data_IF_786982054354
#
_entry.id   IF_786982054354
#
_cell.length_a   1.000
_cell.length_b   1.000
_cell.length_c   1.000
_cell.angle_alpha   90.00
_cell.angle_beta   90.00
_cell.angle_gamma   90.00
#
_symmetry.space_group_name_H-M   'P 1'
#
loop_
_entity.id
_entity.type
_entity.pdbx_description
1 polymer ?
#
# COMPACT_ATOMS: atom_id res chain seq x y z
N UNK A 1 11.58 -23.56 43.16
CA UNK A 1 10.77 -23.08 42.14
C UNK A 1 11.56 -22.59 40.88
N UNK A 2 11.93 -23.15 39.77
CA UNK A 2 12.67 -22.48 38.88
C UNK A 2 12.25 -23.28 37.44
N UNK A 3 10.69 -23.36 37.67
CA UNK A 3 9.73 -23.82 36.23
C UNK A 3 9.05 -22.91 35.85
N UNK A 4 8.80 -21.14 36.21
CA UNK A 4 8.23 -20.02 35.74
C UNK A 4 8.95 -19.40 34.66
N UNK A 5 10.28 -19.37 35.09
CA UNK A 5 10.91 -18.59 34.16
C UNK A 5 11.34 -18.68 32.55
N UNK A 6 10.94 -20.42 32.28
CA UNK A 6 11.22 -20.75 31.12
C UNK A 6 9.87 -20.19 30.40
N UNK A 7 9.04 -20.16 30.78
CA UNK A 7 7.40 -19.72 30.27
C UNK A 7 7.47 -17.92 30.17
N UNK A 8 7.88 -17.64 30.53
CA UNK A 8 8.03 -15.85 30.90
C UNK A 8 9.09 -15.57 29.65
N UNK A 9 10.10 -16.00 29.73
CA UNK A 9 11.11 -16.10 28.26
C UNK A 9 10.45 -16.07 27.45
N UNK A 10 9.92 -17.28 27.44
CA UNK A 10 9.09 -17.53 25.84
C UNK A 10 7.85 -16.64 25.47
N UNK A 11 7.18 -16.23 26.65
CA UNK A 11 6.22 -15.33 26.03
C UNK A 11 6.60 -14.25 25.83
N UNK A 12 7.52 -13.20 26.47
CA UNK A 12 8.25 -12.34 26.21
C UNK A 12 8.99 -12.21 24.97
N UNK A 13 9.65 -13.72 24.13
CA UNK A 13 9.52 -13.52 22.94
C UNK A 13 8.93 -13.63 21.68
N UNK A 14 7.64 -14.14 22.02
CA UNK A 14 6.26 -13.72 21.21
C UNK A 14 6.24 -12.69 20.94
N UNK A 15 5.72 -12.60 22.28
CA UNK A 15 5.47 -10.47 22.18
C UNK A 15 6.28 -9.90 21.53
N UNK A 16 7.74 -9.49 21.51
CA UNK A 16 8.78 -9.13 20.89
C UNK A 16 8.29 -9.48 19.39
N UNK A 17 8.54 -10.67 18.90
CA UNK A 17 8.07 -10.80 17.26
C UNK A 17 7.06 -10.51 17.00
N UNK A 18 5.62 -10.40 17.36
CA UNK A 18 4.28 -9.98 17.18
C UNK A 18 4.49 -8.70 17.11
N UNK A 19 4.76 -7.50 17.93
CA UNK A 19 5.00 -6.15 17.36
C UNK A 19 5.98 -6.13 16.46
N UNK A 20 7.13 -6.53 16.16
CA UNK A 20 7.97 -6.28 15.13
C UNK A 20 7.64 -6.65 13.97
N UNK A 21 7.06 -7.81 13.67
CA UNK A 21 6.07 -8.09 12.56
C UNK A 21 5.01 -7.28 12.10
N UNK A 22 3.92 -7.16 13.66
CA UNK A 22 2.81 -6.31 13.13
C UNK A 22 2.48 -4.98 12.96
N UNK A 23 3.70 -4.49 13.66
CA UNK A 23 3.25 -3.21 13.64
C UNK A 23 3.91 -2.55 12.02
N UNK A 24 5.18 -2.69 11.23
CA UNK A 24 5.44 -2.47 10.02
C UNK A 24 4.42 -2.56 9.09
N UNK A 25 4.04 -4.39 9.45
CA UNK A 25 2.30 -4.67 8.29
C UNK A 25 0.98 -3.27 8.14
N UNK A 26 0.89 -3.05 9.66
CA UNK A 26 0.07 -1.71 10.10
C UNK A 26 0.36 -0.76 9.57
N UNK A 27 2.00 -0.45 9.56
CA UNK A 27 2.07 1.20 9.06
C UNK A 27 2.34 0.86 7.51
N UNK A 28 2.03 0.46 6.73
CA UNK A 28 2.81 0.00 5.52
C UNK A 28 1.07 0.13 5.22
N UNK A 29 -0.03 -0.66 4.95
CA UNK A 29 -1.26 -0.58 4.54
C UNK A 29 -2.01 0.72 5.09
N UNK A 30 -1.43 1.17 6.08
CA UNK A 30 -1.96 2.57 6.05
C UNK A 30 -1.18 4.00 5.20
N UNK A 31 0.01 3.71 4.89
CA UNK A 31 0.54 4.70 4.07
C UNK A 31 0.36 3.94 2.64
N UNK A 32 -0.14 2.77 2.32
CA UNK A 32 -0.65 2.57 1.32
C UNK A 32 -2.20 3.22 0.88
N UNK A 33 -3.05 2.92 1.99
CA UNK A 33 -4.32 3.56 1.97
C UNK A 33 -4.42 5.29 1.97
N UNK A 34 -3.88 6.13 3.12
CA UNK A 34 -3.52 7.78 2.95
C UNK A 34 -2.66 7.91 1.15
N UNK A 35 -1.97 6.91 0.66
CA UNK A 35 -1.42 7.38 -0.55
C UNK A 35 -2.54 7.54 -1.58
N UNK A 36 -3.49 6.44 -1.66
CA UNK A 36 -4.24 6.28 -2.35
C UNK A 36 -5.45 6.96 -2.53
N UNK A 37 -5.76 7.11 -1.29
CA UNK A 37 -6.67 9.38 -0.84
C UNK A 37 -6.31 10.06 -0.98
N UNK A 38 -4.98 10.44 -1.23
CA UNK A 38 -4.35 11.80 -1.50
C UNK A 38 -4.27 11.82 -3.43
N UNK A 39 -4.46 10.66 -4.30
CA UNK A 39 -4.67 10.67 -5.64
C UNK A 39 -5.19 11.69 -6.21
N UNK A 40 -4.87 12.44 -7.16
CA UNK A 40 -5.30 13.25 -7.96
C UNK A 40 -4.94 13.45 -9.22
N UNK A 41 -6.32 14.18 -9.98
CA UNK A 41 -6.02 14.23 -11.62
C UNK A 41 -4.94 14.65 -11.92
N UNK A 42 -4.14 14.26 -12.90
CA UNK A 42 -2.75 14.82 -13.52
C UNK A 42 -1.73 13.76 -12.26
N UNK A 43 -1.71 13.45 -11.57
CA UNK A 43 -0.70 12.58 -11.28
C UNK A 43 -0.28 11.08 -12.10
N UNK A 44 1.42 11.20 -11.88
CA UNK A 44 1.99 9.93 -12.86
C UNK A 44 2.05 8.85 -11.83
N UNK A 45 1.41 7.56 -12.12
CA UNK A 45 1.42 6.81 -11.31
C UNK A 45 1.58 5.12 -11.75
N UNK A 46 1.79 4.69 -11.43
CA UNK A 46 2.48 2.81 -11.60
C UNK A 46 1.79 2.47 -10.60
N UNK A 47 1.01 1.34 -11.38
CA UNK A 47 0.45 0.07 -10.72
C UNK A 47 1.09 -0.76 -10.49
N UNK A 48 0.71 -1.78 -9.86
CA UNK A 48 0.86 -3.15 -9.07
C UNK A 48 2.06 -3.83 -9.98
N UNK A 49 1.04 -4.15 -11.40
CA UNK A 49 1.39 -5.02 -13.00
C UNK A 49 2.59 -3.70 -13.32
N UNK A 50 3.61 -2.67 -12.99
CA UNK A 50 4.09 -2.13 -13.47
C UNK A 50 3.91 -1.13 -14.71
N UNK A 51 1.91 -0.86 -14.91
CA UNK A 51 1.51 0.06 -15.99
C UNK A 51 2.08 1.71 -15.49
N UNK A 52 2.44 2.23 -16.08
CA UNK A 52 2.80 3.48 -16.08
C UNK A 52 1.68 4.62 -17.07
N UNK A 53 0.83 5.60 -16.25
CA UNK A 53 -0.19 6.18 -16.50
C UNK A 53 -0.24 7.46 -15.95
N UNK A 54 -0.92 8.42 -16.85
CA UNK A 54 -1.23 9.50 -15.55
C UNK A 54 -2.95 9.62 -15.78
N UNK A 55 -3.20 9.75 -14.23
CA UNK A 55 -4.71 9.95 -13.72
C UNK A 55 -5.46 10.76 -14.68
N UNK A 56 -6.90 10.30 -15.53
CA UNK A 56 -7.63 11.67 -15.59
C UNK A 56 -8.77 11.95 -15.48
N UNK A 57 -9.01 10.95 -14.54
CA UNK A 57 -10.72 10.31 -13.36
C UNK A 57 -9.90 9.62 -12.45
N UNK A 58 -10.88 10.32 -11.34
CA UNK A 58 -10.84 9.46 -9.90
C UNK A 58 -12.34 9.65 -9.71
N UNK A 59 -12.59 8.08 -9.50
CA UNK A 59 -14.21 7.83 -9.12
C UNK A 59 -13.98 7.36 -7.50
N UNK A 60 -14.88 6.83 -6.83
CA UNK A 60 -14.71 6.32 -5.33
C UNK A 60 -13.67 4.54 -5.26
N UNK A 61 -13.92 3.50 -5.83
CA UNK A 61 -13.63 2.36 -6.35
C UNK A 61 -12.48 2.37 -6.95
N UNK A 62 -12.27 3.24 -8.56
CA UNK A 62 -11.36 2.95 -9.42
C UNK A 62 -11.18 4.79 -9.98
N UNK A 63 -10.29 4.14 -10.36
CA UNK A 63 -9.34 5.82 -11.48
C UNK A 63 -9.21 5.74 -12.99
N UNK A 64 -9.50 5.69 -13.37
CA UNK A 64 -9.43 5.81 -14.87
C UNK A 64 -7.83 7.17 -15.62
N UNK A 65 -7.29 5.76 -15.85
CA UNK A 65 -5.36 6.87 -16.43
C UNK A 65 -5.40 6.28 -17.73
N UNK A 66 -4.71 7.43 -18.19
CA UNK A 66 -4.03 7.35 -19.81
C UNK A 66 -2.47 6.74 -19.70
N UNK A 67 -2.92 5.92 -20.95
CA UNK A 67 -1.27 4.88 -20.94
C UNK A 67 -1.06 5.11 -22.65
N UNK A 68 0.61 4.91 -22.42
CA UNK A 68 0.87 5.38 -23.98
C UNK A 68 0.45 6.94 -24.76
N UNK A 69 1.41 6.93 -25.58
CA UNK A 69 1.16 8.29 -26.72
C UNK A 69 -0.55 7.93 -26.80
N UNK A 70 -0.76 7.20 -28.01
CA UNK A 70 -2.95 6.97 -28.21
C UNK A 70 -3.71 7.30 -26.94
N UNK A 71 -2.84 7.97 -25.50
CA UNK A 71 -3.73 7.96 -24.57
C UNK A 71 -4.96 7.32 -24.51
N UNK A 72 -4.64 5.85 -24.36
CA UNK A 72 -5.75 4.96 -24.14
C UNK A 72 -5.75 5.13 -23.04
N UNK A 73 -7.88 5.32 -22.27
CA UNK A 73 -7.84 5.30 -21.21
C UNK A 73 -7.96 3.54 -20.82
N UNK A 74 -7.82 3.24 -19.25
CA UNK A 74 -7.99 2.18 -18.74
C UNK A 74 -8.70 2.65 -17.40
N UNK A 75 -9.31 1.56 -16.59
CA UNK A 75 -9.70 1.61 -15.53
C UNK A 75 -9.07 0.68 -14.63
N UNK A 76 -8.30 1.53 -13.62
CA UNK A 76 -7.73 0.81 -12.44
C UNK A 76 -8.99 0.81 -10.88
N UNK A 77 -8.64 -0.44 -10.51
CA UNK A 77 -9.36 -0.14 -8.82
C UNK A 77 -8.02 0.79 -8.01
N UNK A 78 -8.60 1.19 -7.00
CA UNK A 78 -7.31 1.80 -6.74
C UNK A 78 -6.57 1.43 -5.60
N UNK A 79 -6.73 0.35 -5.38
CA UNK A 79 -5.93 -0.96 -4.59
C UNK A 79 -4.54 -1.35 -5.60
N UNK A 80 -5.30 -1.15 -6.63
CA UNK A 80 -4.07 -1.71 -7.83
C UNK A 80 -2.96 -0.41 -7.96
N UNK A 81 -3.04 0.42 -7.12
CA UNK A 81 -2.34 1.40 -7.35
C UNK A 81 -1.20 1.42 -6.72
N UNK A 82 0.04 0.99 -6.60
CA UNK A 82 1.58 0.77 -6.15
C UNK A 82 2.24 2.27 -5.80
N UNK A 83 2.50 2.92 -6.88
CA UNK A 83 3.17 4.25 -5.97
C UNK A 83 2.74 5.52 -7.23
N UNK A 84 3.20 6.61 -6.54
CA UNK A 84 2.67 7.82 -7.33
C UNK A 84 4.34 7.86 -7.79
N UNK A 85 5.09 8.18 -8.89
CA UNK A 85 5.99 8.90 -9.88
C UNK A 85 6.13 10.35 -9.16
N UNK A 86 5.28 11.58 -9.64
CA UNK A 86 5.73 12.51 -9.07
C UNK A 86 6.24 12.98 -7.66
N UNK A 87 7.11 12.15 -7.28
CA UNK A 87 7.48 12.72 -5.91
C UNK A 87 9.30 12.17 -6.13
#
# INVERSE_FOLDING_TARGET
MPQYNGLIMSVVFVAVFYFLLIRPQQKREKELKEMRSSLKVGDEIVTIGGLLGKISKIDEEYVTIEVGNDKTKICVEKWGIARIKNK
#
